data_IF_428317475582
#
_entry.id   IF_428317475582
#
_cell.length_a   1.000
_cell.length_b   1.000
_cell.length_c   1.000
_cell.angle_alpha   90.00
_cell.angle_beta   90.00
_cell.angle_gamma   90.00
#
_symmetry.space_group_name_H-M   'P 1'
#
loop_
_entity.id
_entity.type
_entity.pdbx_description
1 polymer ?
#
# COMPACT_ATOMS: atom_id res chain seq x y z
N UNK A 1 -5.72 -8.86 -19.07
CA UNK A 1 -6.10 -8.61 -17.59
C UNK A 1 -7.08 -6.71 -18.08
N UNK A 2 -8.33 -6.91 -17.28
CA UNK A 2 -8.91 -5.37 -17.64
C UNK A 2 -7.97 -4.23 -16.78
N UNK A 3 -7.95 -3.41 -17.84
CA UNK A 3 -7.10 -2.41 -17.23
C UNK A 3 -8.50 -1.29 -16.51
N UNK A 4 -8.24 -1.81 -15.58
CA UNK A 4 -9.03 -1.20 -14.59
C UNK A 4 -8.74 0.55 -14.71
N UNK A 5 -9.44 1.31 -15.04
CA UNK A 5 -9.72 3.13 -15.14
C UNK A 5 -9.90 3.19 -13.91
N UNK A 6 -9.00 3.89 -13.46
CA UNK A 6 -8.96 4.53 -11.85
C UNK A 6 -9.38 6.12 -12.00
N UNK A 7 -10.97 6.04 -11.07
CA UNK A 7 -11.41 7.49 -11.55
C UNK A 7 -10.57 8.60 -10.80
N UNK A 8 -11.05 9.77 -10.90
CA UNK A 8 -10.47 10.71 -10.51
C UNK A 8 -8.84 11.51 -10.92
N UNK A 9 -8.00 10.74 -11.67
CA UNK A 9 -6.93 10.98 -12.14
C UNK A 9 -5.69 10.09 -11.24
N UNK A 10 -6.36 8.90 -10.72
CA UNK A 10 -5.68 8.32 -9.71
C UNK A 10 -4.65 7.62 -10.39
N UNK A 11 -3.34 6.99 -10.01
CA UNK A 11 -2.61 6.35 -10.28
C UNK A 11 -2.51 5.00 -9.76
N UNK A 12 -2.26 3.80 -10.25
CA UNK A 12 -2.15 3.00 -9.92
C UNK A 12 -0.85 2.59 -8.44
N UNK A 13 -1.21 2.15 -7.62
CA UNK A 13 -0.36 1.82 -6.70
C UNK A 13 0.62 1.30 -6.94
N UNK A 14 1.71 1.93 -6.04
CA UNK A 14 3.03 0.92 -6.37
C UNK A 14 2.93 -0.25 -5.67
N UNK A 15 3.76 -1.42 -6.46
CA UNK A 15 3.92 -2.50 -5.77
C UNK A 15 4.82 -3.15 -5.63
N UNK A 16 4.78 -3.02 -3.87
CA UNK A 16 5.87 -3.59 -3.11
C UNK A 16 6.22 -4.54 -3.08
N UNK A 17 7.30 -5.23 -3.51
CA UNK A 17 7.63 -7.05 -2.70
C UNK A 17 8.70 -7.01 -1.95
N UNK A 18 7.92 -7.13 -0.94
CA UNK A 18 8.92 -7.20 0.37
C UNK A 18 9.80 -9.03 0.71
N UNK A 19 10.78 -8.71 0.92
CA UNK A 19 11.95 -9.66 0.88
C UNK A 19 11.52 -11.23 1.78
N UNK A 20 10.76 -10.83 2.71
CA UNK A 20 10.21 -11.60 3.88
C UNK A 20 8.87 -11.19 3.99
N UNK A 21 8.23 -12.38 4.57
CA UNK A 21 6.66 -12.38 4.78
C UNK A 21 6.65 -11.71 6.11
N UNK A 22 5.73 -11.18 6.10
CA UNK A 22 5.42 -9.88 7.18
C UNK A 22 3.44 -10.32 7.67
N UNK A 23 3.47 -10.31 8.83
CA UNK A 23 2.24 -9.75 9.37
C UNK A 23 1.21 -8.46 8.62
N UNK A 24 0.10 -8.62 8.27
CA UNK A 24 -1.03 -8.14 7.58
C UNK A 24 -1.30 -7.55 8.55
N UNK A 25 -2.24 -5.93 8.30
CA UNK A 25 -3.36 -5.30 8.83
C UNK A 25 -4.62 -5.71 8.40
N UNK A 26 -5.71 -6.49 8.85
CA UNK A 26 -6.51 -6.59 8.74
C UNK A 26 -7.79 -5.22 8.24
N UNK A 27 -7.68 -4.54 7.28
CA UNK A 27 -8.44 -3.29 7.48
C UNK A 27 -9.17 -3.93 5.74
N UNK A 28 -10.37 -2.99 6.10
CA UNK A 28 -11.07 -2.95 4.78
C UNK A 28 -10.39 -2.49 4.14
N UNK A 29 -10.61 -3.18 2.44
CA UNK A 29 -9.84 -2.14 1.37
C UNK A 29 -10.52 -0.78 0.95
N UNK A 30 -10.57 0.29 0.55
CA UNK A 30 -10.95 1.02 -0.15
C UNK A 30 -11.01 0.66 -1.86
N UNK A 31 -12.18 0.86 -2.20
CA UNK A 31 -12.31 0.51 -3.53
C UNK A 31 -12.85 2.07 -4.37
N UNK A 32 -11.53 2.27 -5.62
CA UNK A 32 -11.54 3.41 -6.25
C UNK A 32 -13.02 3.74 -6.48
N UNK A 33 -13.58 2.93 -7.32
CA UNK A 33 -15.13 3.04 -7.92
C UNK A 33 -15.99 3.85 -6.43
N UNK A 34 -15.58 3.92 -5.39
CA UNK A 34 -16.70 4.24 -4.21
C UNK A 34 -16.22 5.39 -3.47
N UNK A 35 -14.81 6.03 -4.17
CA UNK A 35 -14.44 7.10 -3.75
C UNK A 35 -15.05 8.44 -4.55
N UNK A 36 -15.26 9.80 -3.82
CA UNK A 36 -15.84 10.96 -3.85
C UNK A 36 -14.52 11.87 -4.78
N UNK A 37 -14.73 12.76 -5.76
CA UNK A 37 -13.41 13.37 -6.47
C UNK A 37 -12.69 14.37 -5.93
N UNK A 38 -13.37 14.20 -4.84
CA UNK A 38 -12.55 15.76 -3.43
C UNK A 38 -12.02 14.70 -2.25
N UNK A 39 -12.22 13.47 -1.95
CA UNK A 39 -12.24 12.54 -1.03
C UNK A 39 -10.37 13.10 -1.17
N UNK A 40 -9.93 12.85 0.75
CA UNK A 40 -8.13 12.57 0.76
C UNK A 40 -7.71 11.53 0.37
N UNK A 41 -8.03 10.64 -0.40
CA UNK A 41 -7.53 9.57 -0.54
C UNK A 41 -6.88 9.53 -2.55
N UNK A 42 -7.61 10.61 -2.76
CA UNK A 42 -7.41 11.50 -4.05
C UNK A 42 -5.63 12.71 -4.38
N UNK A 43 -5.86 13.31 -3.48
CA UNK A 43 -4.86 14.34 -3.04
C UNK A 43 -3.60 13.57 -2.30
N UNK A 44 -3.13 12.27 -2.03
CA UNK A 44 -2.37 11.77 -1.15
C UNK A 44 -1.26 11.49 -2.14
N UNK A 45 0.07 11.63 -2.20
CA UNK A 45 0.71 10.77 -2.33
C UNK A 45 2.13 9.89 -1.90
N UNK A 46 1.49 8.88 -1.73
CA UNK A 46 1.93 7.57 -0.80
C UNK A 46 3.76 7.66 -0.99
N UNK A 47 4.21 7.96 -1.97
CA UNK A 47 5.98 7.75 -2.48
C UNK A 47 6.58 8.86 -1.48
N UNK A 48 5.85 9.89 -1.15
CA UNK A 48 6.40 10.55 -0.32
C UNK A 48 7.08 10.30 1.05
N UNK A 49 6.52 9.48 1.65
CA UNK A 49 7.16 8.66 2.98
C UNK A 49 7.65 7.60 3.08
N UNK A 50 7.88 7.12 1.44
CA UNK A 50 8.76 6.02 0.80
C UNK A 50 10.11 6.30 1.79
N UNK A 51 10.76 4.64 2.27
CA UNK A 51 12.14 5.20 3.35
C UNK A 51 12.77 3.65 2.97
N UNK A 52 13.55 3.27 2.64
CA UNK A 52 14.15 1.84 2.73
C UNK A 52 14.23 1.64 4.32
N UNK A 53 14.89 2.57 4.97
CA UNK A 53 15.48 2.05 6.13
C UNK A 53 13.61 1.95 7.31
N UNK A 54 12.83 2.47 6.94
CA UNK A 54 11.74 2.24 7.57
C UNK A 54 10.58 0.64 7.01
N UNK A 55 11.20 0.40 5.59
CA UNK A 55 10.55 -0.80 5.30
C UNK A 55 11.74 -2.03 5.78
N UNK A 56 13.16 -1.48 6.24
CA UNK A 56 13.76 -2.35 7.06
C UNK A 56 12.91 -2.52 8.11
N UNK A 57 12.84 -1.37 9.54
CA UNK A 57 12.56 -1.39 10.37
C UNK A 57 10.86 -2.64 10.57
N UNK A 58 10.04 -2.24 9.15
CA UNK A 58 8.99 -2.81 9.58
C UNK A 58 9.07 -4.35 8.71
N UNK A 59 9.99 -4.95 8.46
CA UNK A 59 10.57 -6.42 8.26
C UNK A 59 10.72 -6.75 9.01
N UNK A 60 11.91 -6.11 10.13
CA UNK A 60 12.72 -6.74 11.47
C UNK A 60 11.50 -6.97 12.60
N UNK A 61 10.54 -5.52 12.69
CA UNK A 61 9.32 -5.49 13.66
C UNK A 61 7.91 -7.20 13.47
N UNK A 62 7.78 -6.92 12.31
CA UNK A 62 6.58 -7.65 11.85
C UNK A 62 6.61 -8.90 10.70
N UNK A 63 8.10 -8.91 10.72
CA UNK A 63 8.14 -10.78 10.24
C UNK A 63 7.60 -11.94 10.67
N UNK A 64 7.07 -12.28 10.02
CA UNK A 64 6.45 -13.80 9.81
C UNK A 64 7.05 -15.30 10.37
N UNK A 65 8.89 -14.77 10.29
CA UNK A 65 9.55 -15.87 10.58
C UNK A 65 9.78 -16.04 11.83
N UNK A 66 9.28 -17.44 12.45
CA UNK A 66 9.07 -17.54 14.22
C UNK A 66 11.13 -18.00 14.01
N UNK A 67 11.18 -17.07 15.06
CA UNK A 67 12.74 -17.52 15.99
C UNK A 67 12.58 -19.04 16.48
N UNK A 68 13.37 -19.58 15.35
CA UNK A 68 13.66 -21.11 15.73
C UNK A 68 14.69 -21.31 17.14
#
# INVERSE_FOLDING_TARGET
>A
MPVIKLPYGLEAKKTYKPEAAMKRINWSKIVPQEMAENCFWIKVKEEKFENQDLFAQLSLSFSSRTKV
#
